data_IF_663703531657
#
_entry.id   IF_663703531657
#
_cell.length_a   1.000
_cell.length_b   1.000
_cell.length_c   1.000
_cell.angle_alpha   90.00
_cell.angle_beta   90.00
_cell.angle_gamma   90.00
#
_symmetry.space_group_name_H-M   'P 1'
#
loop_
_entity.id
_entity.type
_entity.pdbx_description
1 polymer ?
#
# COMPACT_ATOMS: atom_id res chain seq x y z
N UNK A 1 67.30 -61.90 15.06
CA UNK A 1 66.38 -60.96 16.18
C UNK A 1 66.02 -59.74 15.23
N UNK A 2 64.67 -60.02 15.05
CA UNK A 2 63.59 -58.91 14.52
C UNK A 2 63.32 -58.19 15.36
N UNK A 3 63.45 -56.80 15.17
CA UNK A 3 62.72 -55.69 15.69
C UNK A 3 60.93 -55.61 15.91
N UNK A 4 60.40 -55.43 16.70
CA UNK A 4 59.38 -55.09 17.32
C UNK A 4 58.91 -53.50 16.26
N UNK A 5 59.39 -52.99 15.26
CA UNK A 5 59.18 -51.47 14.78
C UNK A 5 58.35 -51.40 13.26
N UNK A 6 58.49 -53.38 12.98
CA UNK A 6 57.99 -53.11 11.43
C UNK A 6 56.35 -53.81 11.40
N UNK A 7 55.45 -53.56 12.45
CA UNK A 7 54.03 -53.89 12.59
C UNK A 7 52.94 -52.65 13.03
N UNK A 8 53.61 -51.26 12.66
CA UNK A 8 52.73 -50.13 12.71
C UNK A 8 52.28 -49.46 11.57
N UNK A 9 52.87 -49.78 10.45
CA UNK A 9 52.76 -48.51 9.42
C UNK A 9 51.79 -49.27 8.31
N UNK A 10 51.11 -50.39 8.52
CA UNK A 10 49.98 -51.09 7.72
C UNK A 10 48.43 -50.95 7.84
N UNK A 11 48.22 -50.27 8.82
CA UNK A 11 46.99 -50.06 9.39
C UNK A 11 46.38 -48.41 9.31
N UNK A 12 47.12 -47.41 8.69
CA UNK A 12 46.36 -45.79 8.88
C UNK A 12 46.40 -45.46 7.45
N UNK A 13 46.19 -46.75 6.51
CA UNK A 13 46.10 -45.75 4.66
C UNK A 13 44.58 -45.92 4.38
N UNK A 14 43.94 -47.09 5.27
CA UNK A 14 42.34 -47.73 4.55
C UNK A 14 41.45 -47.08 5.63
N UNK A 15 41.40 -45.92 6.26
CA UNK A 15 40.71 -45.22 7.17
C UNK A 15 39.77 -43.96 6.79
N UNK A 16 40.96 -43.22 5.60
CA UNK A 16 40.74 -41.83 4.86
C UNK A 16 40.06 -41.84 3.87
N UNK A 17 39.46 -43.20 3.25
CA UNK A 17 38.74 -43.00 1.91
C UNK A 17 37.24 -43.46 1.66
N UNK A 18 36.30 -43.44 3.31
CA UNK A 18 35.02 -43.37 3.24
C UNK A 18 34.26 -42.63 4.21
N UNK A 19 35.09 -41.56 4.19
CA UNK A 19 34.39 -39.83 4.59
C UNK A 19 34.27 -39.08 3.40
N UNK A 20 33.99 -39.53 2.21
CA UNK A 20 33.95 -38.28 0.88
C UNK A 20 32.82 -39.00 0.10
N UNK A 21 31.54 -39.44 0.49
CA UNK A 21 30.31 -39.36 -0.12
C UNK A 21 29.24 -39.32 0.78
N UNK A 22 28.77 -38.22 -0.50
CA UNK A 22 27.05 -38.15 0.64
C UNK A 22 27.17 -36.63 1.00
N UNK A 23 27.57 -35.62 0.51
CA UNK A 23 26.83 -34.20 0.47
C UNK A 23 25.64 -34.38 -1.02
N UNK A 24 24.88 -35.35 -0.82
CA UNK A 24 23.29 -35.08 -1.29
C UNK A 24 23.57 -33.03 -1.41
N UNK A 25 23.77 -33.03 -2.79
CA UNK A 25 23.25 -31.71 -3.26
C UNK A 25 22.01 -31.30 -3.34
N UNK A 26 21.34 -30.81 -1.64
CA UNK A 26 20.25 -30.35 -2.31
C UNK A 26 19.96 -29.26 -3.67
N UNK A 27 18.46 -29.67 -4.09
CA UNK A 27 18.43 -29.16 -5.42
C UNK A 27 18.58 -27.66 -5.15
N UNK A 28 19.28 -26.57 -6.18
CA UNK A 28 19.26 -25.73 -6.19
C UNK A 28 17.65 -25.24 -6.27
N UNK A 29 17.04 -24.68 -5.46
CA UNK A 29 15.81 -23.43 -5.34
C UNK A 29 16.06 -22.87 -6.67
N UNK A 30 15.24 -23.34 -8.01
CA UNK A 30 15.28 -22.42 -9.05
C UNK A 30 14.52 -21.25 -8.70
N UNK A 31 15.25 -19.78 -9.24
CA UNK A 31 15.03 -18.83 -9.08
C UNK A 31 14.21 -18.26 -9.86
N UNK A 32 13.00 -17.63 -9.56
CA UNK A 32 11.64 -17.21 -9.99
C UNK A 32 11.76 -16.56 -11.05
N UNK A 33 11.13 -17.08 -11.98
CA UNK A 33 10.65 -15.87 -13.13
C UNK A 33 10.41 -14.70 -13.07
N UNK A 34 10.71 -13.70 -13.88
CA UNK A 34 9.93 -12.27 -13.72
C UNK A 34 7.91 -12.82 -13.89
N UNK A 35 7.92 -12.91 -14.43
CA UNK A 35 6.16 -13.60 -15.23
C UNK A 35 5.84 -14.08 -13.29
N UNK A 36 6.57 -15.13 -12.66
CA UNK A 36 5.97 -15.64 -11.40
C UNK A 36 6.19 -14.25 -10.45
N UNK A 37 6.89 -13.94 -10.71
CA UNK A 37 7.31 -12.25 -9.15
C UNK A 37 6.05 -11.65 -10.01
N UNK A 38 5.65 -10.90 -10.81
CA UNK A 38 4.95 -10.30 -11.53
C UNK A 38 3.29 -10.75 -10.85
N UNK A 39 3.39 -11.71 -11.24
CA UNK A 39 1.77 -13.04 -10.86
C UNK A 39 1.32 -12.49 -8.96
N UNK A 40 3.05 -12.85 -8.33
CA UNK A 40 2.78 -12.62 -7.28
C UNK A 40 2.84 -11.75 -6.63
N UNK A 41 3.21 -10.54 -7.39
CA UNK A 41 2.32 -8.98 -6.76
C UNK A 41 1.41 -8.21 -6.44
N UNK A 42 1.16 -9.13 -8.17
CA UNK A 42 -0.56 -8.57 -8.21
C UNK A 42 -1.86 -9.40 -7.42
N UNK A 43 -1.16 -10.65 -6.56
CA UNK A 43 -1.90 -10.82 -5.53
C UNK A 43 -1.60 -10.29 -4.39
N UNK A 44 -2.67 -9.93 -3.97
CA UNK A 44 -2.58 -9.07 -2.14
C UNK A 44 -2.11 -9.98 -1.03
N UNK A 45 -2.60 -10.84 -1.48
CA UNK A 45 -2.46 -12.40 0.02
C UNK A 45 -1.33 -12.50 -0.48
N UNK A 46 -0.25 -12.29 -1.36
CA UNK A 46 1.23 -13.68 -1.82
C UNK A 46 2.18 -13.58 -0.45
N UNK A 47 2.69 -14.18 -0.56
CA UNK A 47 4.05 -14.43 0.43
C UNK A 47 5.53 -13.29 0.23
N UNK A 48 5.27 -12.54 -0.77
CA UNK A 48 6.19 -11.85 -0.92
C UNK A 48 6.06 -10.64 -0.26
N UNK A 49 7.24 -10.11 0.38
CA UNK A 49 7.40 -9.23 0.98
C UNK A 49 8.05 -7.80 0.08
N UNK A 50 7.17 -6.54 0.37
CA UNK A 50 6.73 -5.80 -0.62
C UNK A 50 7.24 -4.03 0.42
N UNK A 51 7.71 -3.18 -0.68
CA UNK A 51 7.50 -1.81 -0.27
C UNK A 51 6.89 -1.22 -0.82
N UNK A 52 5.21 -1.09 -1.00
CA UNK A 52 4.39 -0.10 -1.45
C UNK A 52 4.92 1.16 -1.08
N UNK A 53 5.40 2.28 -2.14
CA UNK A 53 5.88 3.47 -2.27
C UNK A 53 4.60 4.08 -3.41
N UNK A 54 3.84 5.07 -3.03
CA UNK A 54 2.93 5.70 -3.80
C UNK A 54 2.76 6.63 -3.66
N UNK A 55 2.68 7.40 -4.76
CA UNK A 55 2.80 9.18 -4.51
C UNK A 55 1.15 9.50 -5.96
N UNK A 56 0.27 10.16 -4.85
CA UNK A 56 -0.93 11.01 -5.44
C UNK A 56 -0.70 12.33 -5.20
N UNK A 57 -0.61 12.88 -6.80
CA UNK A 57 -0.71 14.63 -6.38
C UNK A 57 -2.14 14.49 -6.96
N UNK A 58 -2.61 15.60 -6.70
CA UNK A 58 -4.63 15.63 -7.04
C UNK A 58 -4.84 17.32 -6.58
N UNK A 59 -5.50 17.57 -7.68
CA UNK A 59 -6.35 19.28 -8.05
C UNK A 59 -7.30 19.03 -7.61
N UNK A 60 -7.59 19.89 -6.76
CA UNK A 60 -8.68 20.57 -5.69
C UNK A 60 -9.42 21.68 -5.75
N UNK A 61 -10.85 21.44 -6.01
CA UNK A 61 -11.38 22.87 -6.43
C UNK A 61 -12.96 22.97 -5.74
N UNK A 62 -13.52 23.75 -5.75
CA UNK A 62 -14.85 24.01 -5.47
C UNK A 62 -15.77 25.83 -4.94
N UNK A 63 -16.88 25.14 -4.66
CA UNK A 63 -17.72 26.39 -3.72
C UNK A 63 -16.43 27.32 -3.01
N UNK A 64 -15.30 26.97 -2.26
CA UNK A 64 -14.54 28.00 -1.78
C UNK A 64 -13.75 28.58 -2.40
N UNK A 65 -12.66 27.45 -3.53
CA UNK A 65 -11.86 28.19 -3.85
C UNK A 65 -12.94 29.21 -5.44
N UNK A 66 -14.18 29.21 -5.58
CA UNK A 66 -14.76 29.75 -6.44
C UNK A 66 -15.41 31.13 -6.05
N UNK A 67 -15.79 31.09 -4.80
CA UNK A 67 -16.39 31.94 -3.76
C UNK A 67 -14.88 33.33 -3.84
N UNK A 68 -13.78 32.51 -3.71
CA UNK A 68 -12.42 33.60 -3.10
C UNK A 68 -11.87 34.21 -4.63
N UNK A 69 -12.18 33.49 -5.59
CA UNK A 69 -11.18 33.35 -7.11
C UNK A 69 -9.99 33.11 -7.23
N UNK A 70 -9.59 32.03 -5.96
CA UNK A 70 -8.70 31.26 -5.72
C UNK A 70 -8.40 29.61 -6.75
N UNK A 71 -7.19 30.06 -7.62
CA UNK A 71 -6.77 29.07 -8.36
C UNK A 71 -6.93 27.37 -7.60
N UNK A 72 -6.97 26.37 -8.07
CA UNK A 72 -7.25 24.88 -7.71
C UNK A 72 -5.82 24.61 -6.85
N UNK A 73 -6.41 24.13 -5.27
CA UNK A 73 -5.04 23.57 -4.91
C UNK A 73 -4.33 22.31 -4.88
N UNK A 74 -3.20 22.83 -4.75
CA UNK A 74 -2.65 21.24 -5.53
C UNK A 74 -2.08 20.32 -4.04
N UNK A 75 -2.62 18.96 -3.69
CA UNK A 75 -2.63 18.28 -2.52
C UNK A 75 -1.73 17.23 -3.05
N UNK A 76 -0.57 16.84 -2.31
CA UNK A 76 0.52 15.81 -2.63
C UNK A 76 0.50 14.89 -1.42
N UNK A 77 -0.01 13.78 -1.38
CA UNK A 77 0.14 12.68 -0.71
C UNK A 77 0.82 11.46 -0.90
N UNK A 78 2.12 10.85 -0.25
CA UNK A 78 3.16 9.69 -0.17
C UNK A 78 2.81 8.97 0.78
N UNK A 79 2.22 7.80 -0.08
CA UNK A 79 2.11 6.21 1.00
C UNK A 79 3.38 5.22 1.21
N UNK A 80 3.97 4.84 2.72
CA UNK A 80 4.62 4.25 2.53
C UNK A 80 4.01 2.72 3.23
N UNK A 81 4.10 2.19 2.29
CA UNK A 81 2.97 1.15 2.90
C UNK A 81 4.29 -0.41 2.70
N UNK A 82 4.88 -0.76 3.83
CA UNK A 82 5.29 -2.07 3.80
C UNK A 82 4.37 -3.15 4.57
N UNK A 83 4.47 -3.84 3.48
CA UNK A 83 3.97 -5.11 2.91
C UNK A 83 4.25 -6.65 3.64
N UNK A 84 3.56 -7.38 5.08
CA UNK A 84 4.36 -7.77 5.46
C UNK A 84 3.43 -9.37 5.47
N UNK A 85 3.61 -10.19 4.84
CA UNK A 85 2.90 -11.92 4.89
C UNK A 85 3.39 -12.39 6.68
N UNK A 86 2.86 -12.69 7.29
CA UNK A 86 3.42 -13.63 8.29
C UNK A 86 2.76 -14.94 8.41
N UNK A 87 2.91 -15.85 7.96
CA UNK A 87 2.93 -17.52 8.22
C UNK A 87 2.29 -17.42 10.01
N UNK A 88 1.26 -18.02 9.91
CA UNK A 88 0.46 -18.26 11.38
C UNK A 88 0.22 -19.59 11.69
N UNK A 89 -0.20 -20.67 10.95
CA UNK A 89 -0.31 -22.07 10.90
C UNK A 89 0.18 -22.36 9.41
N UNK A 90 0.02 -23.82 9.19
CA UNK A 90 0.20 -24.35 8.09
C UNK A 90 -0.82 -23.93 7.19
N UNK A 91 -1.88 -23.67 7.64
CA UNK A 91 -3.21 -23.18 6.25
C UNK A 91 -3.64 -21.74 6.51
N UNK A 92 -3.15 -20.78 7.51
CA UNK A 92 -3.61 -19.46 7.94
C UNK A 92 -2.08 -18.58 8.06
N UNK A 93 -2.47 -17.91 7.41
CA UNK A 93 -1.01 -16.28 6.61
C UNK A 93 -2.11 -15.17 7.59
N UNK A 94 -1.58 -14.07 7.91
CA UNK A 94 -1.80 -12.78 8.26
C UNK A 94 -0.97 -11.84 7.32
N UNK A 95 -1.55 -11.12 6.65
CA UNK A 95 -0.57 -9.67 5.81
C UNK A 95 -1.25 -8.67 6.92
N UNK A 96 -0.02 -7.98 6.83
CA UNK A 96 0.48 -6.79 8.10
C UNK A 96 0.60 -5.72 7.23
N UNK A 97 -0.13 -4.75 6.79
CA UNK A 97 0.06 -3.38 6.60
C UNK A 97 0.09 -1.86 6.73
N UNK A 98 0.79 -1.58 7.39
CA UNK A 98 1.27 -0.08 8.12
C UNK A 98 0.96 0.76 6.65
N UNK A 99 0.39 1.56 6.70
CA UNK A 99 -0.40 2.77 5.57
C UNK A 99 0.47 4.21 6.13
N UNK A 100 1.73 4.57 5.82
CA UNK A 100 2.34 5.97 5.96
C UNK A 100 2.10 6.78 5.71
N UNK A 101 1.14 8.02 5.62
CA UNK A 101 0.77 9.12 4.94
C UNK A 101 1.72 9.97 5.25
N UNK A 102 2.65 10.59 4.47
CA UNK A 102 3.26 12.24 4.17
C UNK A 102 2.58 13.06 3.30
N UNK A 103 1.80 13.78 3.73
CA UNK A 103 0.85 14.71 3.03
C UNK A 103 1.52 16.04 3.05
N UNK A 104 1.03 16.71 1.80
CA UNK A 104 1.61 18.08 1.44
C UNK A 104 0.18 18.65 1.21
N UNK A 105 -0.48 19.58 1.95
CA UNK A 105 -1.42 20.54 1.59
C UNK A 105 -1.54 21.76 1.39
N UNK A 106 -2.31 22.63 0.78
CA UNK A 106 -2.62 24.16 0.93
C UNK A 106 -3.91 24.21 2.18
N UNK A 107 -3.65 24.81 3.30
CA UNK A 107 -4.43 24.92 3.97
C UNK A 107 -4.79 26.47 4.32
N UNK A 108 -5.76 26.72 5.09
CA UNK A 108 -7.05 27.84 5.10
C UNK A 108 -6.03 28.34 6.33
N UNK A 109 -4.77 29.62 5.88
CA UNK A 109 -4.01 30.05 7.81
C UNK A 109 -5.19 30.97 8.18
N UNK A 110 -5.80 32.08 7.39
CA UNK A 110 -6.99 33.02 8.02
C UNK A 110 -7.36 33.60 6.41
N UNK A 111 -8.01 34.72 7.21
CA UNK A 111 -8.99 35.33 6.49
C UNK A 111 -8.19 37.01 6.39
N UNK A 112 -8.29 37.40 5.30
CA UNK A 112 -7.00 39.00 4.93
C UNK A 112 -8.37 39.70 5.08
N UNK A 113 -8.87 40.40 6.11
CA UNK A 113 -9.88 41.69 6.01
C UNK A 113 -9.09 42.97 5.85
N UNK A 114 -9.13 43.50 4.67
CA UNK A 114 -8.44 45.04 4.21
C UNK A 114 -9.18 45.84 5.35
N UNK A 115 -7.97 46.15 6.37
CA UNK A 115 -8.57 47.77 6.84
C UNK A 115 -8.36 48.86 6.62
N UNK A 116 -7.80 49.13 5.38
CA UNK A 116 -8.77 49.91 4.28
C UNK A 116 -9.80 50.12 3.23
N UNK A 117 -10.34 49.08 3.17
CA UNK A 117 -11.75 49.00 2.11
C UNK A 117 -12.64 48.00 3.04
N UNK A 118 -13.90 48.92 3.85
CA UNK A 118 -14.68 48.00 4.08
C UNK A 118 -15.95 47.38 3.53
N UNK A 119 -15.63 47.29 2.37
CA UNK A 119 -16.35 46.57 1.39
C UNK A 119 -15.29 45.38 0.17
N UNK A 120 -14.04 45.62 0.41
CA UNK A 120 -13.47 44.78 -0.21
C UNK A 120 -13.63 43.55 -0.07
N UNK A 121 -13.52 42.56 -1.48
CA UNK A 121 -13.32 41.11 -0.43
C UNK A 121 -12.59 40.60 0.17
N UNK A 122 -13.24 39.81 0.79
CA UNK A 122 -12.26 38.97 2.08
C UNK A 122 -11.28 37.88 1.19
N UNK A 123 -10.15 38.49 1.68
CA UNK A 123 -9.18 37.55 0.89
C UNK A 123 -9.10 35.69 1.89
N UNK A 124 -8.80 34.71 1.00
CA UNK A 124 -7.89 34.01 2.35
C UNK A 124 -6.97 33.50 1.99
N UNK A 125 -5.91 33.18 2.82
CA UNK A 125 -4.49 32.50 3.15
C UNK A 125 -4.13 31.69 3.59
N UNK A 126 -3.63 30.81 2.22
CA UNK A 126 -3.27 29.47 1.99
C UNK A 126 -2.20 29.55 2.83
N UNK A 127 -1.59 28.58 3.50
CA UNK A 127 -0.48 28.00 3.52
C UNK A 127 -0.23 26.82 3.01
N UNK A 128 1.12 25.95 3.09
CA UNK A 128 1.53 24.50 2.89
C UNK A 128 1.89 24.12 3.94
N UNK A 129 0.89 23.20 4.60
CA UNK A 129 1.48 22.18 5.31
C UNK A 129 1.53 20.74 4.81
N UNK A 130 3.18 20.55 5.72
CA UNK A 130 4.14 19.37 5.00
C UNK A 130 4.13 18.21 6.26
N UNK A 131 3.94 17.40 6.50
CA UNK A 131 4.30 16.15 7.56
C UNK A 131 3.46 14.72 7.52
N UNK A 132 3.46 14.17 8.42
CA UNK A 132 2.63 12.69 8.67
C UNK A 132 1.47 13.07 8.80
N UNK A 133 0.79 12.36 8.56
CA UNK A 133 -0.64 11.95 8.29
C UNK A 133 -1.12 10.76 9.23
N UNK A 134 -2.44 10.79 9.37
CA UNK A 134 -2.66 9.41 10.39
C UNK A 134 -2.31 8.03 9.85
N UNK A 135 -2.01 7.54 11.00
CA UNK A 135 -1.38 5.80 10.37
C UNK A 135 -2.61 5.09 10.19
N UNK A 136 -2.47 4.68 8.99
CA UNK A 136 -3.45 3.14 8.85
C UNK A 136 -2.86 2.18 9.36
N UNK A 137 -3.05 1.48 10.06
CA UNK A 137 -2.82 -0.15 10.21
C UNK A 137 -4.07 -0.95 9.69
N UNK A 138 -3.89 -2.10 8.91
CA UNK A 138 -4.84 -3.17 8.53
C UNK A 138 -4.02 -4.34 8.53
N UNK A 139 -4.48 -5.62 9.35
CA UNK A 139 -4.49 -7.16 8.69
C UNK A 139 -5.25 -7.40 8.44
N UNK A 140 -4.68 -8.37 7.38
CA UNK A 140 -5.75 -9.13 6.63
C UNK A 140 -5.38 -10.79 6.85
N UNK A 141 -6.10 -11.84 7.54
CA UNK A 141 -6.15 -12.62 7.98
C UNK A 141 -6.81 -13.75 6.64
N UNK A 142 -5.91 -14.55 6.23
CA UNK A 142 -6.53 -15.19 4.73
C UNK A 142 -5.91 -16.89 5.02
N UNK A 143 -6.38 -17.81 4.23
CA UNK A 143 -6.03 -19.31 4.37
C UNK A 143 -4.93 -19.36 3.23
N UNK A 144 -4.67 -20.17 2.81
CA UNK A 144 -3.36 -20.08 1.80
C UNK A 144 -3.61 -20.78 0.86
N UNK A 145 -4.42 -19.55 0.20
CA UNK A 145 -5.03 -20.26 -1.12
C UNK A 145 -4.10 -19.97 -2.25
N UNK A 146 -4.42 -21.02 -3.09
CA UNK A 146 -3.56 -20.63 -4.40
C UNK A 146 -4.50 -19.88 -5.46
N UNK A 147 -4.38 -18.88 -6.43
CA UNK A 147 -4.88 -18.35 -7.58
C UNK A 147 -5.70 -19.51 -8.56
N UNK A 148 -7.03 -19.22 -8.50
CA UNK A 148 -7.18 -17.60 -8.93
C UNK A 148 -7.85 -16.94 -8.07
N UNK A 149 -8.36 -17.32 -6.90
CA UNK A 149 -9.65 -17.18 -5.97
C UNK A 149 -8.81 -16.31 -5.01
N UNK A 150 -8.57 -15.01 -4.43
CA UNK A 150 -8.03 -15.46 -2.64
C UNK A 150 -9.14 -14.32 -2.16
N UNK A 151 -9.01 -14.68 -0.89
CA UNK A 151 -10.09 -14.31 0.21
C UNK A 151 -9.45 -13.26 1.57
N UNK A 152 -9.35 -11.81 1.95
CA UNK A 152 -8.99 -11.91 3.21
C UNK A 152 -9.92 -11.13 4.13
N UNK A 153 -9.77 -10.94 5.37
CA UNK A 153 -10.60 -10.11 6.36
C UNK A 153 -9.75 -9.88 7.83
N UNK A 154 -9.98 -8.90 8.25
CA UNK A 154 -9.84 -8.37 9.38
C UNK A 154 -10.00 -7.10 9.88
N UNK A 155 -9.02 -6.65 11.00
CA UNK A 155 -9.60 -5.14 11.60
C UNK A 155 -8.73 -3.94 10.33
N UNK A 156 -8.91 -2.67 10.81
CA UNK A 156 -8.37 -1.87 10.40
C UNK A 156 -7.86 -0.49 11.32
N UNK A 157 -7.19 -0.31 11.58
CA UNK A 157 -6.99 1.18 12.90
C UNK A 157 -5.96 2.16 11.81
N UNK A 158 -6.86 3.19 11.94
CA UNK A 158 -6.41 4.53 11.72
C UNK A 158 -6.41 5.02 13.14
N UNK A 159 -4.72 5.73 13.41
CA UNK A 159 -4.32 6.14 14.94
C UNK A 159 -4.30 7.62 14.63
N UNK A 160 -4.21 8.66 15.44
CA UNK A 160 -4.17 9.39 15.49
C UNK A 160 -2.34 10.05 15.52
N UNK A 161 -1.94 9.86 14.45
CA UNK A 161 -0.53 10.35 14.36
C UNK A 161 -0.06 11.36 13.69
N UNK A 162 -1.02 12.15 12.84
CA UNK A 162 -0.32 13.55 12.35
C UNK A 162 -0.07 14.55 12.95
N UNK A 163 1.15 14.93 12.72
CA UNK A 163 2.03 16.09 13.00
C UNK A 163 1.74 17.28 12.93
N UNK A 164 0.90 17.68 12.68
CA UNK A 164 -0.06 18.95 12.32
C UNK A 164 -1.53 18.61 12.54
N UNK A 165 -2.55 19.24 12.71
CA UNK A 165 -3.78 19.13 13.21
C UNK A 165 -4.90 19.35 11.69
N UNK A 166 -3.87 19.96 10.63
CA UNK A 166 -4.37 19.98 9.15
C UNK A 166 -4.43 18.76 8.42
N UNK A 167 -3.11 18.08 8.86
CA UNK A 167 -3.14 17.21 7.99
C UNK A 167 -3.81 15.55 8.91
N UNK A 168 -4.41 15.66 9.58
CA UNK A 168 -4.91 14.29 10.67
C UNK A 168 -6.29 14.76 10.59
N UNK A 169 -7.49 13.83 10.97
CA UNK A 169 -8.38 13.73 11.90
C UNK A 169 -8.58 14.07 13.08
N UNK A 170 -7.40 13.91 14.09
CA UNK A 170 -7.35 14.05 15.68
C UNK A 170 -8.41 12.97 16.06
N UNK A 171 -8.16 11.65 15.54
CA UNK A 171 -9.03 10.67 15.92
C UNK A 171 -8.18 9.48 15.96
N UNK A 172 -8.51 9.05 16.83
CA UNK A 172 -8.18 7.05 16.55
C UNK A 172 -9.85 6.65 16.36
N UNK A 173 -9.90 5.76 15.16
CA UNK A 173 -10.65 5.29 14.80
C UNK A 173 -10.46 3.93 14.54
N UNK A 174 -11.36 2.92 14.61
CA UNK A 174 -11.59 1.41 13.73
C UNK A 174 -12.18 1.18 13.58
N UNK A 175 -12.32 -0.12 12.75
CA UNK A 175 -13.60 -0.93 11.82
C UNK A 175 -12.80 -2.34 11.21
N UNK A 176 -13.90 -2.29 10.58
CA UNK A 176 -13.46 -4.03 9.46
C UNK A 176 -13.16 -3.84 8.42
N UNK A 177 -12.01 -4.46 7.82
CA UNK A 177 -11.33 -4.40 6.50
C UNK A 177 -11.79 -6.06 5.91
N UNK A 178 -12.15 -6.28 4.57
CA UNK A 178 -12.06 -7.10 3.96
C UNK A 178 -11.47 -7.12 2.05
N UNK A 179 -10.79 -8.47 1.49
CA UNK A 179 -10.68 -8.18 0.20
C UNK A 179 -11.01 -9.42 -0.55
N UNK A 180 -11.19 -9.27 -1.70
CA UNK A 180 -11.81 -10.70 -2.26
C UNK A 180 -11.04 -10.46 -3.95
N UNK A 181 -10.28 -11.09 -4.46
CA UNK A 181 -10.38 -10.78 -5.83
C UNK A 181 -9.84 -12.34 -6.70
N UNK A 182 -9.69 -12.12 -7.82
CA UNK A 182 -9.69 -13.20 -8.97
C UNK A 182 -8.20 -12.78 -9.83
N UNK A 183 -7.69 -13.61 -10.09
CA UNK A 183 -6.36 -13.37 -10.27
C UNK A 183 -5.69 -14.39 -11.78
N UNK A 184 -6.63 -14.35 -12.61
CA UNK A 184 -7.06 -14.86 -13.68
C UNK A 184 -5.69 -14.65 -14.78
N UNK A 185 -5.55 -15.30 -15.37
CA UNK A 185 -4.66 -15.15 -17.19
C UNK A 185 -4.78 -14.21 -17.46
N UNK A 186 -5.45 -13.82 -17.79
CA UNK A 186 -6.08 -11.91 -18.73
C UNK A 186 -6.45 -11.52 -17.79
N UNK A 187 -6.83 -11.27 -16.72
CA UNK A 187 -7.82 -10.54 -16.12
C UNK A 187 -7.23 -10.71 -14.56
N UNK A 188 -7.20 -9.45 -13.66
CA UNK A 188 -7.26 -9.47 -12.59
C UNK A 188 -8.22 -8.67 -11.90
N UNK A 189 -9.15 -8.44 -11.28
CA UNK A 189 -9.67 -8.06 -10.51
C UNK A 189 -10.32 -8.08 -9.13
N UNK A 190 -10.91 -7.33 -8.72
CA UNK A 190 -11.35 -7.40 -7.08
C UNK A 190 -11.53 -6.25 -6.09
N UNK A 191 -11.24 -6.44 -5.08
CA UNK A 191 -12.23 -5.02 -4.04
C UNK A 191 -11.16 -5.58 -2.78
N UNK A 192 -10.89 -4.17 -2.05
CA UNK A 192 -10.47 -4.30 -0.50
C UNK A 192 -11.35 -3.00 -0.43
N UNK A 193 -11.91 -3.18 0.81
CA UNK A 193 -13.31 -2.58 1.46
C UNK A 193 -12.71 -2.10 2.62
N UNK A 194 -13.28 -0.76 3.53
CA UNK A 194 -12.06 -0.44 4.60
C UNK A 194 -13.57 0.24 5.58
N UNK A 195 -13.91 0.14 6.90
CA UNK A 195 -14.70 1.08 7.25
C UNK A 195 -13.98 1.38 8.33
N UNK A 196 -13.87 2.95 9.12
CA UNK A 196 -13.53 3.13 10.30
C UNK A 196 -15.22 4.62 11.04
N UNK A 197 -14.84 3.75 12.00
CA UNK A 197 -15.61 4.64 13.26
C UNK A 197 -14.33 4.94 14.02
N UNK A 198 -14.65 6.77 14.33
CA UNK A 198 -13.54 7.22 15.65
C UNK A 198 -14.58 6.47 16.83
N UNK A 199 -13.72 6.28 17.95
CA UNK A 199 -13.62 5.77 19.43
C UNK A 199 -12.95 6.52 20.22
N UNK A 200 -11.67 7.16 20.06
CA UNK A 200 -11.29 8.11 21.53
C UNK A 200 -10.43 9.63 20.02
N UNK A 201 -9.91 10.32 20.78
CA UNK A 201 -9.64 11.45 20.10
C UNK A 201 -9.65 12.75 20.53
N UNK A 202 -9.51 13.61 19.91
CA UNK A 202 -9.58 15.08 20.20
C UNK A 202 -11.31 15.56 20.30
N UNK A 203 -12.21 15.60 21.63
CA UNK A 203 -13.56 15.95 21.77
C UNK A 203 -13.78 17.45 20.52
N UNK A 204 -12.87 18.13 20.36
CA UNK A 204 -13.46 19.68 19.99
C UNK A 204 -13.22 18.98 18.02
N UNK A 205 -12.52 18.02 17.41
CA UNK A 205 -12.47 17.64 16.79
C UNK A 205 -14.05 16.58 15.80
N UNK A 206 -14.42 16.70 14.49
CA UNK A 206 -15.88 15.92 13.86
C UNK A 206 -14.98 14.74 14.37
N UNK A 207 -16.44 13.99 14.21
CA UNK A 207 -16.09 11.88 14.64
C UNK A 207 -15.74 11.85 13.06
N UNK A 208 -15.34 10.40 13.26
CA UNK A 208 -14.88 9.85 11.85
C UNK A 208 -16.00 8.56 11.75
N UNK A 209 -16.60 8.53 10.36
CA UNK A 209 -17.26 7.70 9.93
C UNK A 209 -16.80 7.53 8.84
N UNK A 210 -15.81 6.57 8.17
CA UNK A 210 -15.65 6.68 7.12
C UNK A 210 -15.40 5.18 6.36
N UNK A 211 -15.72 5.40 4.57
CA UNK A 211 -15.95 4.27 3.85
C UNK A 211 -14.78 4.25 3.08
N UNK A 212 -13.90 3.45 2.47
CA UNK A 212 -13.25 3.32 1.36
C UNK A 212 -12.66 1.98 0.51
N UNK A 213 -13.26 2.17 -0.50
CA UNK A 213 -13.80 1.30 -1.52
C UNK A 213 -13.00 1.28 -1.90
N UNK A 214 -11.51 0.09 -2.90
CA UNK A 214 -10.53 0.09 -3.96
C UNK A 214 -11.12 -0.81 -5.07
N UNK A 215 -12.03 -1.08 -5.82
CA UNK A 215 -12.08 -1.69 -7.04
C UNK A 215 -10.85 -1.94 -7.47
N UNK A 216 -10.46 -2.92 -7.99
CA UNK A 216 -9.17 -3.33 -9.17
C UNK A 216 -9.86 -3.81 -10.45
N UNK A 217 -9.49 -3.25 -11.23
CA UNK A 217 -9.75 -3.56 -12.52
C UNK A 217 -8.60 -3.53 -13.30
N UNK A 218 -7.37 -4.99 -13.75
CA UNK A 218 -6.73 -4.91 -14.69
C UNK A 218 -6.86 -5.83 -15.60
N UNK A 219 -6.20 -5.52 -16.95
CA UNK A 219 -5.79 -6.36 -18.18
C UNK A 219 -4.09 -6.78 -18.06
N UNK A 220 -4.11 -7.97 -18.18
CA UNK A 220 -2.90 -8.21 -18.40
C UNK A 220 -2.23 -7.97 -20.19
N UNK A 221 -1.77 -7.16 -20.52
CA UNK A 221 -0.81 -7.02 -22.03
C UNK A 221 -0.20 -7.79 -22.23
N UNK A 222 1.10 -8.10 -21.10
CA UNK A 222 2.40 -9.10 -21.16
C UNK A 222 2.41 -9.66 -19.78
N UNK A 223 3.13 -10.81 -19.76
CA UNK A 223 2.79 -11.07 -17.87
C UNK A 223 3.68 -10.08 -17.10
N UNK A 224 4.51 -9.07 -17.02
CA UNK A 224 4.77 -8.26 -16.48
C UNK A 224 4.20 -6.88 -16.71
N UNK A 225 3.12 -6.20 -17.51
CA UNK A 225 2.47 -5.55 -17.62
C UNK A 225 1.19 -5.31 -17.59
N UNK A 226 0.39 -4.56 -17.17
CA UNK A 226 -0.87 -4.72 -16.55
C UNK A 226 -1.91 -3.32 -17.24
N UNK A 227 -2.54 -3.16 -17.68
CA UNK A 227 -3.43 -1.86 -17.80
C UNK A 227 -4.45 -2.08 -16.92
N UNK A 228 -4.91 -1.02 -16.43
CA UNK A 228 -6.26 -0.88 -15.91
C UNK A 228 -6.45 0.14 -14.40
N UNK A 229 -7.16 0.05 -14.25
CA UNK A 229 -7.19 1.20 -12.68
C UNK A 229 -7.62 0.91 -11.22
N UNK A 230 -6.69 1.45 -10.14
CA UNK A 230 -7.29 0.59 -8.80
C UNK A 230 -7.73 1.84 -7.81
N UNK A 231 -8.74 2.22 -8.09
CA UNK A 231 -9.28 4.04 -7.80
C UNK A 231 -9.63 3.97 -6.03
N UNK A 232 -9.37 4.83 -5.28
CA UNK A 232 -9.94 4.71 -3.78
C UNK A 232 -11.79 5.43 -3.93
N UNK A 233 -12.62 5.08 -3.84
CA UNK A 233 -13.80 5.38 -3.86
C UNK A 233 -14.21 5.73 -2.13
N UNK A 234 -14.20 6.43 -1.68
CA UNK A 234 -14.38 7.38 -0.63
C UNK A 234 -15.93 8.08 -0.16
N UNK A 235 -16.06 7.95 0.89
CA UNK A 235 -17.51 8.29 1.78
C UNK A 235 -17.35 8.65 3.43
N UNK A 236 -17.67 9.54 3.46
CA UNK A 236 -17.51 10.10 4.36
C UNK A 236 -18.99 10.07 5.48
N UNK A 237 -19.74 9.31 5.89
CA UNK A 237 -20.62 9.37 6.78
C UNK A 237 -21.18 10.77 7.56
N UNK A 238 -20.14 11.90 8.18
CA UNK A 238 -20.69 12.48 8.59
C UNK A 238 -20.99 14.02 7.75
N UNK A 239 -20.90 13.87 6.81
CA UNK A 239 -21.45 14.70 5.64
C UNK A 239 -22.69 14.85 5.35
N UNK A 240 -23.15 15.72 4.71
CA UNK A 240 -24.37 15.65 4.01
C UNK A 240 -24.74 14.98 2.53
N UNK A 241 -25.48 14.23 2.15
CA UNK A 241 -25.84 13.15 1.11
C UNK A 241 -25.27 13.53 0.04
N UNK A 242 -25.28 14.93 -0.34
CA UNK A 242 -24.34 15.43 -1.40
C UNK A 242 -23.29 15.50 -1.72
N UNK A 243 -22.64 15.66 -0.78
CA UNK A 243 -21.30 15.94 -0.04
C UNK A 243 -20.40 14.67 0.31
N UNK A 244 -21.31 13.52 0.60
CA UNK A 244 -20.62 12.06 0.99
C UNK A 244 -19.64 11.58 0.25
N UNK A 245 -19.54 11.56 -0.96
CA UNK A 245 -18.96 10.56 -1.85
C UNK A 245 -17.84 11.25 -2.95
N UNK A 246 -16.44 10.86 -2.92
CA UNK A 246 -15.27 10.78 -3.75
C UNK A 246 -15.43 9.70 -4.54
N UNK A 247 -15.77 10.00 -5.93
CA UNK A 247 -15.51 8.71 -6.94
C UNK A 247 -14.89 9.20 -8.27
N UNK A 248 -13.32 8.58 -7.89
CA UNK A 248 -12.48 8.47 -9.14
C UNK A 248 -12.50 7.57 -10.10
N UNK A 249 -12.78 7.71 -11.09
CA UNK A 249 -13.22 6.88 -13.02
C UNK A 249 -11.08 7.16 -13.43
N UNK A 250 -10.64 6.48 -14.18
CA UNK A 250 -9.64 6.64 -14.62
C UNK A 250 -9.01 5.31 -15.01
N UNK A 251 -8.05 5.58 -15.45
CA UNK A 251 -7.05 4.56 -15.96
C UNK A 251 -5.33 4.95 -15.78
N UNK A 252 -4.38 3.35 -16.01
CA UNK A 252 -3.22 3.42 -15.48
C UNK A 252 -2.29 2.18 -16.15
N UNK A 253 -1.39 2.22 -16.16
CA UNK A 253 -0.66 1.34 -16.81
C UNK A 253 0.67 1.07 -15.52
N UNK A 254 0.82 -0.63 -15.31
CA UNK A 254 2.05 -0.74 -14.27
C UNK A 254 2.58 -2.11 -15.20
N UNK A 255 4.03 -2.42 -14.42
CA UNK A 255 5.09 -2.94 -15.28
C UNK A 255 6.04 -3.28 -14.66
N UNK A 256 6.54 -4.53 -14.23
CA UNK A 256 7.84 -5.15 -13.49
C UNK A 256 8.81 -4.91 -14.48
N UNK A 257 9.68 -4.42 -13.64
CA UNK A 257 11.03 -4.05 -14.20
C UNK A 257 12.11 -4.53 -13.58
N UNK A 258 13.56 -4.55 -13.73
CA UNK A 258 14.67 -5.11 -12.81
C UNK A 258 15.16 -3.66 -13.05
N UNK A 259 15.49 -2.98 -11.31
CA UNK A 259 16.81 -2.34 -10.97
C UNK A 259 17.96 -3.29 -10.44
N UNK A 260 18.71 -3.62 -11.50
CA UNK A 260 20.03 -4.43 -11.17
C UNK A 260 19.75 -6.11 -10.73
N UNK A 261 19.97 -6.47 -9.92
CA UNK A 261 19.06 -7.11 -8.98
C UNK A 261 17.48 -7.53 -8.69
N UNK A 262 16.88 -5.88 -8.23
CA UNK A 262 15.84 -5.47 -7.37
C UNK A 262 14.72 -5.36 -8.23
N UNK A 263 13.72 -6.80 -8.56
CA UNK A 263 12.53 -6.37 -9.16
C UNK A 263 11.50 -5.53 -8.26
N UNK A 264 10.98 -4.73 -9.41
CA UNK A 264 10.48 -3.07 -9.37
C UNK A 264 9.09 -3.40 -9.79
N UNK A 265 7.63 -2.77 -8.95
CA UNK A 265 6.96 -2.88 -9.77
C UNK A 265 6.31 -1.41 -10.26
N UNK A 266 6.48 -0.70 -11.28
CA UNK A 266 5.88 1.00 -11.50
C UNK A 266 5.17 0.88 -11.87
N UNK A 267 4.46 2.36 -12.15
CA UNK A 267 2.71 2.29 -12.50
C UNK A 267 2.63 3.84 -12.16
N UNK A 268 1.91 4.23 -13.44
CA UNK A 268 1.07 5.87 -13.50
C UNK A 268 -0.33 5.05 -14.09
N UNK A 269 -0.93 6.36 -13.19
CA UNK A 269 -2.26 6.28 -12.87
C UNK A 269 -2.82 7.53 -13.04
N UNK A 270 -4.16 7.58 -13.78
CA UNK A 270 -4.74 8.86 -14.12
C UNK A 270 -6.23 9.15 -13.45
N UNK A 271 -6.89 9.54 -13.17
CA UNK A 271 -8.21 9.80 -12.48
C UNK A 271 -8.87 11.29 -12.57
N UNK A 272 -9.79 11.09 -12.71
CA UNK A 272 -11.03 12.14 -13.10
C UNK A 272 -12.04 11.89 -11.80
N UNK A 273 -12.49 12.44 -11.10
CA UNK A 273 -13.44 12.81 -9.83
C UNK A 273 -14.69 12.85 -10.99
N UNK A 274 -15.82 11.84 -11.13
CA UNK A 274 -17.10 11.92 -11.01
C UNK A 274 -17.94 12.43 -10.52
N UNK A 275 -17.96 12.30 -9.04
CA UNK A 275 -18.59 13.05 -7.76
C UNK A 275 -17.06 13.36 -6.76
N UNK A 276 -17.71 14.24 -6.20
CA UNK A 276 -16.98 15.25 -4.94
C UNK A 276 -17.91 15.75 -4.27
N UNK A 277 -17.13 16.08 -3.07
CA UNK A 277 -17.61 16.89 -2.22
C UNK A 277 -17.87 18.38 -2.88
N UNK A 278 -18.67 19.33 -2.90
CA UNK A 278 -18.70 20.67 -3.50
C UNK A 278 -18.13 21.59 -3.29
N UNK A 279 -17.75 21.64 -1.21
CA UNK A 279 -17.12 23.06 -0.75
C UNK A 279 -15.72 22.66 -1.62
N UNK A 280 -14.62 21.82 -1.39
CA UNK A 280 -13.85 21.34 -1.72
C UNK A 280 -13.42 20.37 -1.87
N UNK A 281 -13.22 19.39 -3.30
CA UNK A 281 -13.04 18.25 -3.49
C UNK A 281 -11.80 17.80 -4.40
N UNK A 282 -11.66 16.67 -4.89
CA UNK A 282 -10.79 16.79 -5.79
C UNK A 282 -10.94 16.13 -7.24
N UNK A 283 -10.64 17.11 -8.20
CA UNK A 283 -11.13 17.06 -9.47
C UNK A 283 -10.04 15.91 -10.61
N UNK A 284 -9.06 15.86 -10.24
CA UNK A 284 -7.99 15.09 -10.95
C UNK A 284 -6.85 14.59 -9.88
N UNK A 285 -7.04 13.42 -10.10
CA UNK A 285 -5.40 12.89 -9.65
C UNK A 285 -4.52 11.95 -10.73
N UNK A 286 -3.26 12.48 -10.40
CA UNK A 286 -2.38 11.30 -11.10
C UNK A 286 -1.70 10.44 -9.82
N UNK A 287 -1.46 9.21 -10.08
CA UNK A 287 -0.95 8.55 -8.82
C UNK A 287 0.29 7.49 -10.01
N UNK A 288 1.34 8.15 -9.07
CA UNK A 288 2.80 7.41 -9.27
C UNK A 288 2.98 5.85 -8.04
N UNK A 289 3.42 4.70 -8.75
CA UNK A 289 3.45 3.42 -8.08
C UNK A 289 5.26 3.03 -8.60
N UNK A 290 5.50 3.12 -7.00
CA UNK A 290 7.15 2.27 -6.99
C UNK A 290 7.27 1.04 -5.77
N UNK A 291 7.17 -0.17 -6.44
CA UNK A 291 6.72 -1.38 -5.46
C UNK A 291 8.33 -2.06 -5.53
N UNK A 292 9.37 -2.10 -5.19
CA UNK A 292 10.17 -3.14 -4.77
C UNK A 292 9.72 -4.62 -4.00
N UNK A 293 10.32 -5.32 -4.69
CA UNK A 293 10.20 -6.93 -3.74
C UNK A 293 11.32 -6.53 -2.56
N UNK A 294 11.17 -6.58 -1.52
CA UNK A 294 12.06 -6.71 -0.62
C UNK A 294 12.38 -8.50 -0.14
N UNK A 295 13.38 -8.42 0.45
CA UNK A 295 13.79 -9.58 1.03
C UNK A 295 13.10 -9.75 2.25
N UNK A 296 12.52 -11.32 2.51
CA UNK A 296 12.00 -11.11 3.78
C UNK A 296 12.71 -11.75 5.24
N UNK A 297 12.78 -10.79 6.19
CA UNK A 297 13.31 -11.47 7.37
C UNK A 297 13.72 -12.81 7.26
N UNK A 298 14.55 -13.60 7.97
CA UNK A 298 14.62 -14.78 7.93
C UNK A 298 13.79 -15.26 9.21
N UNK A 299 13.42 -14.34 10.46
CA UNK A 299 12.52 -15.24 11.35
C UNK A 299 10.86 -14.78 10.70
N UNK A 300 11.02 -14.91 9.35
CA UNK A 300 9.27 -14.66 8.95
C UNK A 300 8.77 -16.36 8.53
N UNK A 301 9.86 -16.80 8.59
CA UNK A 301 9.56 -18.84 8.09
C UNK A 301 8.85 -18.74 7.01
N UNK A 302 8.72 -17.08 5.91
CA UNK A 302 7.59 -17.17 4.92
C UNK A 302 7.99 -17.28 4.01
N UNK A 303 8.14 -18.42 2.86
CA UNK A 303 9.25 -19.21 2.05
C UNK A 303 9.12 -17.64 0.75
N UNK A 304 9.93 -17.63 0.01
CA UNK A 304 10.05 -16.20 -0.86
C UNK A 304 9.24 -16.93 -2.15
N UNK A 305 9.18 -18.37 -2.15
CA UNK A 305 8.44 -19.06 -3.63
C UNK A 305 7.93 -20.67 -3.41
#
# INVERSE_FOLDING_TARGET
>A
GLSPDSLLFASASNVANSSAENKESQPKKKEPTQAEIAEAINNPLSHLWLLWVQNDTSWWSGDITDAFGEDDKVMNTTLIQPIMPLQLTEDWKAIIRPVIPINSFDTIDGFDVSETEPEGPLGINFERETGLGDIVLWTAFSKNYTPPDVFGFGPTIMMDTATDDALGTGKWSAGPMALAFHIGEKWIYGVVAQHWWSFAGDSERDDVNLTDIQPVLRYRLTPETNIGMAPNIRGNWENDSDDRWSIPVGLGVDTLIKLGPLPVKVGLEAYRYIEQPDPLGPEWQVRLLFVPVVPSPGWSKTPLF
#
